data_IF_602855888946
#
_entry.id   IF_602855888946
#
_cell.length_a   1.000
_cell.length_b   1.000
_cell.length_c   1.000
_cell.angle_alpha   90.00
_cell.angle_beta   90.00
_cell.angle_gamma   90.00
#
_symmetry.space_group_name_H-M   'P 1'
#
loop_
_entity.id
_entity.type
_entity.pdbx_description
1 polymer ?
#
# COMPACT_ATOMS: atom_id res chain seq x y z
N UNK A 1 -1.85 8.48 71.63
CA UNK A 1 -1.87 6.93 71.62
C UNK A 1 -3.04 7.22 70.24
N UNK A 2 -4.48 7.87 70.83
CA UNK A 2 -5.26 7.80 69.72
C UNK A 2 -5.10 8.47 68.26
N UNK A 3 -4.23 9.45 68.24
CA UNK A 3 -4.10 9.89 67.03
C UNK A 3 -2.96 8.98 65.77
N UNK A 4 -2.21 8.16 66.69
CA UNK A 4 -1.41 7.31 66.27
C UNK A 4 -2.38 5.94 66.03
N UNK A 5 -2.97 5.53 66.60
CA UNK A 5 -4.09 4.24 66.19
C UNK A 5 -4.76 4.53 64.87
N UNK A 6 -5.28 5.49 64.68
CA UNK A 6 -6.26 6.48 63.73
C UNK A 6 -5.17 6.67 62.76
N UNK A 7 -4.69 7.28 62.66
CA UNK A 7 -3.12 7.20 61.93
C UNK A 7 -2.87 5.65 60.71
N UNK A 8 -2.68 4.73 61.67
CA UNK A 8 -2.72 3.51 61.62
C UNK A 8 -3.40 2.60 60.71
N UNK A 9 -4.66 2.60 61.58
CA UNK A 9 -5.98 2.60 60.57
C UNK A 9 -6.39 2.89 59.11
N UNK A 10 -5.59 4.07 58.93
CA UNK A 10 -6.13 4.85 57.68
C UNK A 10 -5.09 4.32 56.76
N UNK A 11 -4.35 3.90 57.11
CA UNK A 11 -3.11 3.66 56.40
C UNK A 11 -2.91 1.98 56.00
N UNK A 12 -3.55 1.14 56.92
CA UNK A 12 -4.11 -0.34 56.97
C UNK A 12 -4.81 -0.60 56.01
N UNK A 13 -6.64 0.76 55.78
CA UNK A 13 -7.27 0.54 54.82
C UNK A 13 -6.70 1.19 53.18
N UNK A 14 -5.88 2.05 53.65
CA UNK A 14 -5.23 2.39 52.46
C UNK A 14 -4.28 1.42 51.84
N UNK A 15 -3.41 0.24 52.71
CA UNK A 15 -3.45 -0.53 51.74
C UNK A 15 -3.97 -1.88 51.14
N UNK A 16 -4.87 -1.81 51.96
CA UNK A 16 -6.28 -3.00 51.37
C UNK A 16 -6.80 -2.43 50.22
N UNK A 17 -6.96 -1.34 50.25
CA UNK A 17 -7.67 -1.05 48.65
C UNK A 17 -6.75 -1.47 47.87
N UNK A 18 -5.64 -0.81 47.81
CA UNK A 18 -4.35 -0.60 46.95
C UNK A 18 -4.40 -2.16 46.48
N UNK A 19 -3.95 -2.99 47.17
CA UNK A 19 -3.76 -4.57 47.05
C UNK A 19 -5.07 -5.04 46.64
N UNK A 20 -6.56 -4.62 46.64
CA UNK A 20 -7.88 -5.06 46.10
C UNK A 20 -7.17 -4.54 44.10
N UNK A 21 -7.23 -3.52 44.11
CA UNK A 21 -7.04 -2.76 43.13
C UNK A 21 -5.72 -3.94 42.25
N UNK A 22 -4.67 -3.46 43.08
CA UNK A 22 -3.53 -4.55 42.10
C UNK A 22 -4.22 -5.86 41.95
N UNK A 23 -4.67 -6.27 42.68
CA UNK A 23 -5.40 -8.03 42.20
C UNK A 23 -6.55 -7.53 41.18
N UNK A 24 -7.02 -6.64 41.05
CA UNK A 24 -7.87 -6.33 39.75
C UNK A 24 -7.19 -6.44 38.27
N UNK A 25 -5.64 -5.00 38.43
CA UNK A 25 -5.08 -5.28 37.12
C UNK A 25 -4.41 -6.24 36.82
N UNK A 26 -3.76 -7.18 37.42
CA UNK A 26 -3.19 -8.65 37.79
C UNK A 26 -4.61 -9.56 36.75
N UNK A 27 -5.27 -9.60 36.86
CA UNK A 27 -6.72 -10.27 36.56
C UNK A 27 -7.17 -9.73 35.02
N UNK A 28 -7.53 -8.41 34.75
CA UNK A 28 -7.30 -7.79 33.64
C UNK A 28 -5.56 -8.30 32.99
N UNK A 29 -4.59 -7.88 32.90
CA UNK A 29 -3.39 -8.95 32.54
C UNK A 29 -3.65 -10.17 32.35
N UNK A 30 -4.22 -10.97 32.81
CA UNK A 30 -4.04 -12.28 32.68
C UNK A 30 -5.07 -12.18 31.37
N UNK A 31 -6.35 -12.00 31.83
CA UNK A 31 -7.70 -11.90 30.99
C UNK A 31 -6.60 -11.51 29.52
N UNK A 32 -6.22 -10.39 29.08
CA UNK A 32 -5.54 -9.67 27.99
C UNK A 32 -4.38 -10.89 27.48
N UNK A 33 -3.45 -11.47 28.06
CA UNK A 33 -2.83 -12.40 27.44
C UNK A 33 -3.46 -14.05 27.38
N UNK A 34 -4.27 -14.21 27.88
CA UNK A 34 -5.16 -15.09 27.59
C UNK A 34 -6.19 -14.88 26.19
N UNK A 35 -6.42 -13.32 26.04
CA UNK A 35 -7.24 -13.14 24.57
C UNK A 35 -5.88 -12.98 23.90
N UNK A 36 -5.15 -12.54 23.74
CA UNK A 36 -4.13 -12.71 23.07
C UNK A 36 -3.46 -14.06 22.62
N UNK A 37 -3.70 -14.89 23.17
CA UNK A 37 -3.01 -16.54 22.95
C UNK A 37 -4.51 -17.02 21.80
N UNK A 38 -5.51 -16.78 22.41
CA UNK A 38 -6.60 -17.56 21.86
C UNK A 38 -6.60 -17.01 20.45
N UNK A 39 -6.38 -15.56 20.02
CA UNK A 39 -6.22 -14.49 18.71
C UNK A 39 -5.33 -15.73 17.79
N UNK A 40 -3.71 -15.72 18.60
CA UNK A 40 -3.02 -16.16 17.74
C UNK A 40 -3.25 -17.72 17.68
N UNK A 41 -4.15 -18.27 18.07
CA UNK A 41 -4.39 -19.68 18.10
C UNK A 41 -5.36 -19.87 16.64
N UNK A 42 -6.49 -19.07 16.78
CA UNK A 42 -7.44 -19.10 15.94
C UNK A 42 -6.87 -18.62 14.87
N UNK A 43 -5.98 -16.71 14.36
CA UNK A 43 -5.40 -16.90 13.06
C UNK A 43 -4.43 -18.27 12.70
N UNK A 44 -3.62 -19.17 13.45
CA UNK A 44 -2.80 -19.95 13.64
C UNK A 44 -3.89 -21.04 12.49
N UNK A 45 -4.81 -21.16 13.14
CA UNK A 45 -5.77 -22.30 12.88
C UNK A 45 -6.42 -21.79 10.82
N UNK A 46 -6.57 -20.20 10.78
CA UNK A 46 -6.70 -20.40 9.54
C UNK A 46 -6.08 -19.92 8.22
N UNK A 47 -4.72 -19.78 9.33
CA UNK A 47 -3.48 -19.89 8.17
C UNK A 47 -3.18 -21.24 7.89
N UNK A 48 -3.41 -22.34 8.28
CA UNK A 48 -3.49 -23.74 8.33
C UNK A 48 -4.72 -24.21 7.28
N UNK A 49 -5.72 -23.45 7.12
CA UNK A 49 -6.50 -24.02 6.38
C UNK A 49 -6.39 -23.13 5.00
N UNK A 50 -5.89 -22.55 4.96
CA UNK A 50 -5.91 -21.43 3.48
C UNK A 50 -4.45 -22.30 2.68
N UNK A 51 -3.35 -22.75 3.71
CA UNK A 51 -2.30 -23.30 3.39
C UNK A 51 -2.97 -24.70 2.87
N UNK A 52 -3.90 -25.36 3.57
CA UNK A 52 -4.10 -27.32 3.38
C UNK A 52 -5.11 -26.61 2.03
N UNK A 53 -5.51 -25.40 1.37
CA UNK A 53 -6.64 -25.53 0.31
C UNK A 53 -5.52 -24.94 -0.66
N UNK A 54 -4.81 -24.20 -0.55
CA UNK A 54 -3.76 -24.02 -1.75
C UNK A 54 -2.87 -25.17 -2.24
N UNK A 55 -2.39 -26.34 -1.50
CA UNK A 55 -1.49 -27.24 -1.26
C UNK A 55 -2.98 -28.46 -2.49
N UNK A 56 -4.22 -28.02 -2.13
CA UNK A 56 -5.36 -29.22 -2.31
C UNK A 56 -5.41 -28.38 -4.05
N UNK A 57 -5.47 -26.78 -4.44
CA UNK A 57 -5.28 -26.55 -5.98
C UNK A 57 -4.23 -26.72 -6.53
N UNK A 58 -2.51 -26.56 -5.86
CA UNK A 58 -1.73 -27.41 -6.22
C UNK A 58 -1.94 -28.70 -6.73
N UNK A 59 -2.20 -29.65 -5.99
CA UNK A 59 -2.33 -31.06 -6.65
C UNK A 59 -3.16 -31.56 -7.44
N UNK A 60 -4.69 -30.82 -7.58
CA UNK A 60 -5.14 -30.83 -8.73
C UNK A 60 -4.45 -30.25 -10.09
N UNK A 61 -3.85 -29.43 -9.87
CA UNK A 61 -3.31 -28.48 -10.94
C UNK A 61 -2.37 -29.53 -11.61
N UNK A 62 -1.45 -30.12 -10.72
CA UNK A 62 -0.13 -30.87 -11.29
C UNK A 62 -0.91 -31.98 -11.95
N UNK A 63 -2.16 -32.93 -11.27
CA UNK A 63 -2.95 -33.80 -11.95
C UNK A 63 -2.97 -33.48 -13.11
N UNK A 64 -3.73 -32.57 -13.46
CA UNK A 64 -4.02 -31.72 -15.17
C UNK A 64 -3.25 -31.94 -15.97
N UNK A 65 -2.01 -31.50 -15.45
CA UNK A 65 -0.49 -31.05 -16.17
C UNK A 65 -0.09 -32.55 -16.45
N UNK A 66 -0.18 -33.28 -15.52
CA UNK A 66 -0.34 -34.80 -15.72
C UNK A 66 -0.76 -35.75 -17.07
N UNK A 67 -2.37 -35.50 -16.77
CA UNK A 67 -2.87 -35.85 -18.01
C UNK A 67 -2.98 -35.37 -19.01
N UNK A 68 -2.39 -33.81 -18.88
CA UNK A 68 -2.26 -33.25 -20.48
C UNK A 68 -0.98 -33.72 -21.17
N UNK A 69 0.15 -34.12 -20.47
CA UNK A 69 1.20 -34.46 -20.46
C UNK A 69 1.31 -36.00 -21.20
N UNK A 70 0.15 -36.89 -20.40
CA UNK A 70 -0.18 -38.50 -20.73
C UNK A 70 -1.13 -38.35 -22.26
N UNK A 71 -1.75 -37.49 -22.32
CA UNK A 71 -2.76 -37.11 -23.79
C UNK A 71 -1.22 -36.99 -24.58
N UNK A 72 -0.09 -36.24 -24.41
CA UNK A 72 0.66 -36.04 -25.59
C UNK A 72 1.30 -36.69 -26.23
N UNK A 73 1.84 -37.63 -25.13
CA UNK A 73 2.27 -39.12 -25.03
C UNK A 73 1.71 -40.15 -25.97
N UNK A 74 0.24 -40.75 -25.78
CA UNK A 74 -0.56 -41.25 -26.11
C UNK A 74 -0.64 -41.12 -27.52
N UNK A 75 -0.54 -40.27 -28.79
CA UNK A 75 -0.40 -40.43 -30.02
C UNK A 75 0.82 -40.85 -30.46
N UNK A 76 2.17 -40.21 -30.10
CA UNK A 76 3.42 -40.56 -30.13
C UNK A 76 4.11 -41.75 -29.84
N UNK A 77 3.87 -42.66 -28.93
CA UNK A 77 3.84 -43.43 -29.00
C UNK A 77 3.37 -44.76 -30.18
N UNK A 78 2.24 -44.56 -29.94
CA UNK A 78 1.76 -45.83 -31.40
C UNK A 78 2.80 -45.52 -32.59
N UNK A 79 2.62 -43.97 -32.99
CA UNK A 79 3.23 -43.58 -34.21
C UNK A 79 4.70 -44.37 -34.16
N UNK A 80 5.54 -43.80 -32.93
CA UNK A 80 6.96 -44.86 -32.96
C UNK A 80 6.89 -46.07 -33.30
N UNK A 81 5.90 -46.93 -32.44
CA UNK A 81 6.02 -48.30 -32.98
C UNK A 81 5.23 -49.03 -34.18
N UNK A 82 4.37 -48.06 -34.57
CA UNK A 82 4.17 -48.44 -36.24
C UNK A 82 4.79 -48.26 -36.97
N UNK A 83 6.01 -47.00 -37.32
CA UNK A 83 6.87 -47.13 -38.21
C UNK A 83 7.51 -48.13 -38.18
N UNK A 84 7.97 -48.51 -36.87
CA UNK A 84 9.52 -49.89 -36.85
C UNK A 84 8.90 -51.20 -37.26
N UNK A 85 7.11 -51.14 -36.95
CA UNK A 85 6.78 -52.53 -37.47
C UNK A 85 6.72 -52.05 -39.29
N UNK A 86 6.16 -50.97 -39.68
CA UNK A 86 6.41 -51.28 -41.38
C UNK A 86 8.03 -50.60 -41.82
N UNK A 87 8.69 -50.96 -41.37
CA UNK A 87 10.28 -50.63 -41.53
C UNK A 87 10.73 -48.87 -42.34
N UNK A 88 9.65 -48.43 -41.73
CA UNK A 88 9.62 -46.82 -42.08
C UNK A 88 10.55 -46.02 -41.22
N UNK A 89 12.03 -45.43 -41.68
CA UNK A 89 12.85 -45.07 -40.87
C UNK A 89 11.82 -43.47 -40.67
N UNK A 90 12.09 -43.14 -39.38
CA UNK A 90 11.75 -41.64 -38.87
C UNK A 90 12.61 -41.20 -39.60
N UNK A 91 12.24 -39.45 -39.77
CA UNK A 91 13.27 -38.40 -40.36
C UNK A 91 14.09 -38.03 -39.19
N UNK A 92 15.48 -37.82 -39.39
CA UNK A 92 16.28 -37.00 -38.18
C UNK A 92 15.85 -36.36 -37.10
N UNK A 93 14.75 -35.41 -37.92
CA UNK A 93 14.19 -33.64 -37.21
C UNK A 93 13.22 -34.62 -36.63
N UNK A 94 12.32 -35.30 -37.33
CA UNK A 94 11.12 -36.05 -36.01
C UNK A 94 11.87 -36.61 -35.23
N UNK A 95 12.82 -37.79 -35.10
CA UNK A 95 13.31 -38.12 -33.71
C UNK A 95 13.58 -37.17 -32.54
N UNK A 96 14.40 -36.17 -33.23
CA UNK A 96 14.91 -35.45 -32.63
C UNK A 96 13.73 -34.53 -32.07
N UNK A 97 12.85 -33.79 -32.34
CA UNK A 97 11.69 -33.31 -31.63
C UNK A 97 10.67 -34.54 -31.24
N UNK A 98 10.70 -36.01 -30.77
CA UNK A 98 10.03 -36.80 -30.44
C UNK A 98 11.23 -36.84 -28.62
N UNK A 99 11.82 -36.89 -29.20
CA UNK A 99 13.32 -36.65 -27.96
C UNK A 99 13.18 -35.38 -26.95
N UNK A 100 13.51 -34.56 -27.84
CA UNK A 100 13.28 -33.06 -26.99
C UNK A 100 11.86 -33.19 -26.31
N UNK A 101 10.80 -33.58 -27.14
CA UNK A 101 9.45 -33.55 -26.14
C UNK A 101 9.03 -34.21 -24.82
N UNK A 102 9.99 -35.46 -25.23
CA UNK A 102 10.21 -36.58 -24.31
C UNK A 102 11.25 -35.89 -23.03
N UNK A 103 11.71 -35.21 -23.09
CA UNK A 103 12.82 -34.84 -22.04
C UNK A 103 12.22 -33.39 -21.55
N UNK A 104 11.27 -32.48 -21.77
CA UNK A 104 11.06 -31.42 -21.31
C UNK A 104 9.39 -31.98 -20.76
N UNK A 105 8.79 -33.15 -21.33
CA UNK A 105 7.95 -33.58 -19.89
C UNK A 105 8.50 -34.27 -18.93
N UNK A 106 9.89 -34.85 -19.32
CA UNK A 106 10.20 -35.14 -17.78
C UNK A 106 10.74 -34.47 -17.12
N UNK A 107 11.70 -33.48 -17.26
CA UNK A 107 11.64 -32.01 -16.76
C UNK A 107 10.84 -31.45 -15.90
N UNK A 108 9.52 -31.43 -16.47
CA UNK A 108 8.07 -30.69 -16.06
C UNK A 108 7.99 -31.87 -14.90
N UNK A 109 7.55 -33.23 -15.06
CA UNK A 109 7.11 -33.97 -14.08
C UNK A 109 8.43 -33.99 -12.80
N UNK A 110 9.21 -34.24 -12.81
CA UNK A 110 10.82 -33.87 -11.60
C UNK A 110 10.38 -32.70 -11.30
N UNK A 111 9.88 -31.09 -11.71
CA UNK A 111 9.46 -30.12 -10.69
C UNK A 111 7.93 -30.20 -10.71
N UNK A 112 7.35 -30.81 -10.96
CA UNK A 112 5.92 -30.47 -10.41
C UNK A 112 5.59 -31.21 -8.75
N UNK A 113 6.32 -31.88 -8.49
CA UNK A 113 5.80 -31.72 -6.76
C UNK A 113 6.60 -31.26 -6.11
N UNK A 114 7.91 -30.53 -6.56
CA UNK A 114 8.35 -29.14 -5.43
C UNK A 114 7.36 -28.13 -5.45
N UNK A 115 6.45 -28.01 -6.38
CA UNK A 115 5.52 -27.06 -6.17
C UNK A 115 4.67 -27.02 -5.19
N UNK A 116 4.28 -28.18 -4.75
CA UNK A 116 3.29 -28.72 -3.64
C UNK A 116 4.16 -28.10 -2.02
N UNK A 117 5.57 -28.68 -2.18
CA UNK A 117 6.12 -27.89 -1.10
C UNK A 117 6.43 -26.59 -0.69
N UNK A 118 6.17 -25.57 -2.12
CA UNK A 118 6.52 -24.03 -1.82
C UNK A 118 5.50 -23.55 -0.79
N UNK A 119 6.09 -23.64 0.26
CA UNK A 119 5.19 -22.45 1.49
C UNK A 119 5.62 -21.32 1.28
N UNK A 120 3.61 -20.77 1.18
CA UNK A 120 3.91 -19.34 1.28
C UNK A 120 3.87 -18.16 2.64
N UNK A 121 4.87 -19.22 3.20
CA UNK A 121 5.01 -18.71 4.32
C UNK A 121 6.42 -18.88 4.09
N UNK A 122 7.30 -17.48 4.52
CA UNK A 122 9.02 -17.16 4.74
C UNK A 122 9.30 -18.26 5.23
N UNK A 123 10.47 -18.84 4.87
CA UNK A 123 11.09 -20.06 5.02
C UNK A 123 11.76 -19.29 6.12
N UNK A 124 11.96 -17.92 6.64
CA UNK A 124 12.70 -17.88 7.88
C UNK A 124 11.55 -16.14 8.28
N UNK A 125 11.01 -16.55 9.07
CA UNK A 125 9.95 -15.25 9.32
C UNK A 125 10.82 -14.35 10.56
N UNK A 126 11.90 -14.41 10.50
CA UNK A 126 12.72 -13.84 11.37
C UNK A 126 13.76 -13.11 10.36
N UNK A 127 14.26 -13.40 9.36
CA UNK A 127 14.84 -12.74 8.08
C UNK A 127 14.14 -11.59 7.91
N UNK A 128 12.51 -12.62 7.42
CA UNK A 128 11.43 -11.99 6.80
C UNK A 128 11.35 -10.27 7.75
N UNK A 129 11.28 -10.49 9.04
CA UNK A 129 11.32 -9.39 10.18
C UNK A 129 11.76 -8.31 10.06
N UNK A 130 13.08 -8.70 9.75
CA UNK A 130 14.56 -7.60 9.73
C UNK A 130 14.29 -7.21 8.34
N UNK A 131 14.00 -7.68 7.10
CA UNK A 131 13.77 -7.22 5.80
C UNK A 131 12.82 -6.33 5.57
N UNK A 132 11.44 -6.95 6.31
CA UNK A 132 10.58 -5.66 6.44
C UNK A 132 10.89 -4.56 7.37
N UNK A 133 11.52 -4.62 8.53
CA UNK A 133 12.15 -3.23 9.47
C UNK A 133 12.69 -2.15 8.59
N UNK A 134 13.84 -2.95 7.68
CA UNK A 134 14.57 -2.44 6.75
C UNK A 134 13.73 -1.54 5.62
N UNK A 135 12.74 -1.99 4.99
CA UNK A 135 11.84 -1.46 4.24
C UNK A 135 11.03 -0.21 4.60
N UNK A 136 10.15 -0.46 5.84
CA UNK A 136 9.57 0.49 6.54
C UNK A 136 10.26 1.22 6.96
N UNK A 137 11.75 1.52 7.13
CA UNK A 137 12.41 2.77 7.81
C UNK A 137 13.05 3.17 6.22
N UNK A 138 12.85 2.76 5.13
CA UNK A 138 13.61 3.39 4.04
C UNK A 138 11.98 3.80 3.27
N UNK A 139 11.02 3.68 3.37
CA UNK A 139 9.30 4.16 3.10
C UNK A 139 9.13 5.64 4.36
N UNK A 140 9.57 5.50 5.41
CA UNK A 140 9.61 6.99 6.23
C UNK A 140 10.60 7.80 6.01
N UNK A 141 11.94 7.40 5.40
CA UNK A 141 12.84 8.40 5.22
C UNK A 141 12.23 9.39 3.88
N UNK A 142 11.97 8.13 2.40
CA UNK A 142 11.32 8.63 1.51
C UNK A 142 9.82 9.51 1.60
N UNK A 143 8.80 9.07 2.48
CA UNK A 143 7.99 9.85 2.47
C UNK A 143 8.22 11.39 2.97
N UNK A 144 9.11 11.37 4.94
CA UNK A 144 9.22 12.73 4.68
C UNK A 144 10.09 13.17 3.80
N UNK A 145 10.66 13.22 2.72
CA UNK A 145 11.70 13.64 1.72
C UNK A 145 10.40 14.16 0.29
N UNK A 146 9.65 13.40 0.41
CA UNK A 146 8.27 13.55 -0.09
C UNK A 146 7.83 14.60 0.35
N UNK A 147 7.67 14.58 1.62
CA UNK A 147 6.58 15.82 2.15
C UNK A 147 7.19 16.69 2.28
N UNK A 148 8.82 17.08 2.84
CA UNK A 148 9.54 18.29 2.89
C UNK A 148 9.28 18.74 1.47
N UNK A 149 9.44 18.28 0.45
CA UNK A 149 9.35 18.68 -1.12
C UNK A 149 8.12 19.12 -1.52
N UNK A 150 6.99 18.65 -0.98
CA UNK A 150 5.40 18.68 -1.34
C UNK A 150 4.87 20.38 -0.27
N UNK A 151 5.76 20.40 0.95
CA UNK A 151 6.06 21.96 1.88
C UNK A 151 6.40 22.87 0.48
N UNK A 152 7.28 22.82 0.59
CA UNK A 152 8.22 23.44 -0.33
C UNK A 152 7.25 24.07 -1.97
N UNK A 153 6.98 23.12 -2.77
CA UNK A 153 6.36 23.69 -3.50
C UNK A 153 5.20 24.27 -3.18
N UNK A 154 4.38 24.03 -2.43
CA UNK A 154 3.13 24.31 -1.74
C UNK A 154 3.74 25.98 -1.24
N UNK A 155 5.04 26.04 -1.00
CA UNK A 155 5.23 27.38 -0.37
C UNK A 155 5.68 28.01 -1.75
N UNK A 156 6.49 27.81 -2.66
CA UNK A 156 6.55 28.35 -4.00
C UNK A 156 5.28 28.87 -4.04
N UNK A 157 3.97 28.02 -4.67
CA UNK A 157 2.79 28.27 -5.50
C UNK A 157 2.59 29.38 -4.33
N UNK A 158 2.04 29.66 -3.06
CA UNK A 158 1.63 30.21 -2.41
C UNK A 158 2.42 31.96 -2.61
N UNK A 159 3.80 32.14 -2.99
CA UNK A 159 4.61 33.30 -3.27
C UNK A 159 4.31 33.49 -4.49
N UNK A 160 4.15 32.82 -5.44
CA UNK A 160 3.69 32.86 -6.90
C UNK A 160 2.28 33.65 -6.74
N UNK A 161 1.61 32.73 -6.20
CA UNK A 161 -0.26 33.40 -5.66
C UNK A 161 0.03 34.92 -5.36
N UNK A 162 0.81 35.27 -4.29
CA UNK A 162 0.65 36.47 -3.44
C UNK A 162 1.34 37.82 -4.70
N UNK A 163 1.81 37.57 -5.29
CA UNK A 163 2.47 37.70 -6.02
C UNK A 163 1.75 38.38 -7.44
N UNK A 164 1.14 37.35 -7.78
CA UNK A 164 0.12 37.72 -9.05
C UNK A 164 -1.04 38.71 -8.55
N UNK A 165 -1.28 38.40 -7.16
CA UNK A 165 -2.49 39.00 -6.41
C UNK A 165 -1.84 40.58 -6.31
N UNK A 166 -0.75 40.81 -5.88
CA UNK A 166 -0.34 42.37 -6.11
C UNK A 166 -0.32 42.79 -7.70
N UNK A 167 0.24 41.70 -7.86
CA UNK A 167 -0.03 42.49 -9.85
C UNK A 167 -1.14 42.81 -10.43
N UNK A 168 -2.69 42.16 -10.20
CA UNK A 168 -3.80 42.45 -10.32
C UNK A 168 -4.40 43.43 -9.86
N UNK A 169 -3.73 43.60 -8.46
CA UNK A 169 -4.24 45.24 -8.01
C UNK A 169 -3.95 46.15 -8.28
N UNK A 170 -2.70 46.27 -8.85
CA UNK A 170 -1.52 47.37 -9.39
C UNK A 170 -2.62 47.66 -10.36
N UNK A 171 -2.46 46.77 -11.68
CA UNK A 171 -3.33 46.85 -13.10
C UNK A 171 -4.90 47.44 -12.71
N UNK A 172 -5.74 47.17 -11.59
CA UNK A 172 -6.66 47.48 -11.30
C UNK A 172 -6.84 49.32 -10.70
N UNK A 173 -5.59 49.39 -9.70
CA UNK A 173 -5.45 50.65 -9.27
C UNK A 173 -5.39 51.50 -10.52
N UNK A 174 -4.14 50.91 -11.21
CA UNK A 174 -4.18 52.24 -12.15
C UNK A 174 -5.22 52.36 -13.23
N UNK A 175 -6.29 51.54 -13.65
CA UNK A 175 -7.13 51.35 -14.53
C UNK A 175 -8.28 52.33 -13.80
N UNK A 176 -8.47 52.52 -13.09
CA UNK A 176 -9.23 53.39 -11.90
C UNK A 176 -8.88 54.57 -11.60
N UNK A 177 -7.34 55.31 -11.59
CA UNK A 177 -6.78 56.47 -11.55
C UNK A 177 -7.04 56.94 -12.84
N UNK A 178 -6.79 56.33 -13.68
CA UNK A 178 -6.98 56.90 -15.11
C UNK A 178 -8.28 57.30 -15.85
N UNK A 179 -9.36 56.37 -15.21
CA UNK A 179 -10.78 56.29 -14.89
C UNK A 179 -11.16 57.95 -14.68
N UNK A 180 -10.24 58.17 -12.94
CA UNK A 180 -10.76 59.38 -12.64
C UNK A 180 -10.32 60.55 -12.62
N UNK A 181 -8.91 60.38 -12.89
CA UNK A 181 -8.72 61.57 -14.27
C UNK A 181 -9.34 62.01 -15.22
N UNK A 182 -9.47 61.28 -16.29
CA UNK A 182 -10.63 61.51 -17.05
C UNK A 182 -12.11 62.07 -16.84
N UNK A 183 -12.28 61.91 -15.60
CA UNK A 183 -13.59 62.11 -14.76
C UNK A 183 -13.49 63.40 -14.56
N UNK A 184 -12.05 63.86 -13.83
CA UNK A 184 -12.27 65.09 -13.13
C UNK A 184 -11.90 66.11 -14.67
N UNK A 185 -10.72 65.51 -15.41
CA UNK A 185 -10.87 66.14 -16.83
C UNK A 185 -12.20 66.83 -17.40
N UNK A 186 -13.34 65.80 -17.14
CA UNK A 186 -14.49 66.25 -18.15
C UNK A 186 -15.10 67.09 -17.24
N UNK A 187 -15.16 67.13 -15.75
CA UNK A 187 -15.68 67.66 -14.29
C UNK A 187 -15.26 69.55 -14.84
N UNK A 188 -13.94 69.29 -14.57
CA UNK A 188 -12.92 70.90 -15.23
C UNK A 188 -13.15 71.79 -16.86
N UNK A 189 -13.40 70.48 -17.32
CA UNK A 189 -14.40 71.35 -19.00
C UNK A 189 -15.77 71.64 -18.31
N UNK A 190 -16.81 70.80 -17.79
CA UNK A 190 -18.06 71.54 -17.78
C UNK A 190 -17.95 72.56 -16.77
N UNK A 191 -16.97 72.82 -15.84
CA UNK A 191 -17.04 73.84 -14.90
C UNK A 191 -16.59 75.32 -15.63
N UNK A 192 -15.67 74.81 -16.34
CA UNK A 192 -14.99 75.76 -17.88
C UNK A 192 -16.14 76.66 -18.57
N UNK A 193 -17.44 75.54 -18.95
CA UNK A 193 -18.10 75.93 -20.03
C UNK A 193 -18.92 76.23 -19.04
N UNK A 194 -19.41 75.81 -18.00
CA UNK A 194 -20.68 76.75 -17.36
C UNK A 194 -20.45 77.90 -16.40
N UNK A 195 -19.06 78.21 -16.83
CA UNK A 195 -18.72 79.81 -15.67
C UNK A 195 -18.83 80.75 -17.41
N UNK A 196 -18.59 80.12 -18.80
CA UNK A 196 -18.63 80.91 -19.88
C UNK A 196 -20.00 81.38 -20.57
N UNK A 197 -21.01 80.23 -20.27
CA UNK A 197 -22.31 80.38 -20.08
C UNK A 197 -23.13 81.46 -19.38
N UNK A 198 -22.59 81.41 -18.02
CA UNK A 198 -23.16 82.45 -16.97
C UNK A 198 -22.69 84.21 -17.25
N UNK A 199 -21.53 83.81 -18.10
CA UNK A 199 -20.99 84.98 -18.52
C UNK A 199 -21.32 85.70 -19.49
N UNK A 200 -22.03 85.07 -20.63
CA UNK A 200 -22.75 85.68 -21.84
C UNK A 200 -24.19 85.43 -21.59
N UNK A 201 -24.74 85.11 -20.53
CA UNK A 201 -26.37 85.12 -20.02
C UNK A 201 -26.39 86.33 -19.12
N UNK A 202 -25.57 86.79 -18.70
CA UNK A 202 -25.51 87.64 -17.74
C UNK A 202 -24.78 89.08 -18.24
#
# INVERSE_FOLDING_TARGET
>A
MQQLEQGLSLRQSAIETKDQQLGMVQLDGARGREAIMRERHSVEVVRRTVREERCRQRRQWIHQVKEMNAKFQEPVRPLAEERKKKCEQAKAKENAAERALAADIKMIEEYLPKLISLEDIPVNPEETGIIRRQFDEVFKQEEQTYLASAEEEQSRKERLGRGLEVYRQRMLDEYVAKKNEKLHDAEATEHHLSSVVDQVLN
#
